data_IF_679305935501
#
_entry.id   IF_679305935501
#
_cell.length_a   1.000
_cell.length_b   1.000
_cell.length_c   1.000
_cell.angle_alpha   90.00
_cell.angle_beta   90.00
_cell.angle_gamma   90.00
#
_symmetry.space_group_name_H-M   'P 1'
#
loop_
_entity.id
_entity.type
_entity.pdbx_description
1 polymer ?
#
# COMPACT_ATOMS: atom_id res chain seq x y z
N UNK A 1 15.04 -1.92 -8.13
CA UNK A 1 16.22 -3.13 -7.81
C UNK A 1 16.06 -3.09 -5.72
N UNK A 2 16.51 -1.95 -5.28
CA UNK A 2 15.67 -1.83 -3.79
C UNK A 2 14.92 -2.73 -2.90
N UNK A 3 13.70 -2.05 -3.33
CA UNK A 3 12.50 -2.63 -3.27
C UNK A 3 12.41 -4.13 -2.96
N UNK A 4 12.34 -4.92 -4.22
CA UNK A 4 12.83 -5.88 -4.66
C UNK A 4 13.86 -6.68 -3.61
N UNK A 5 14.92 -6.42 -3.80
CA UNK A 5 15.84 -7.24 -2.75
C UNK A 5 15.71 -6.59 -0.81
N UNK A 6 14.47 -6.28 -1.01
CA UNK A 6 14.06 -6.04 0.34
C UNK A 6 12.69 -6.85 0.72
N UNK A 7 12.09 -6.68 -0.14
CA UNK A 7 10.64 -7.95 -0.50
C UNK A 7 11.35 -9.11 0.04
N UNK A 8 12.33 -10.10 -1.15
CA UNK A 8 13.11 -11.11 -1.07
C UNK A 8 13.57 -11.37 1.25
N UNK A 9 14.35 -9.95 0.95
CA UNK A 9 14.44 -10.56 2.69
C UNK A 9 13.47 -10.37 3.47
N UNK A 10 12.18 -9.65 3.83
CA UNK A 10 11.67 -10.01 4.53
C UNK A 10 10.77 -11.51 4.09
N UNK A 11 10.05 -11.67 3.14
CA UNK A 11 10.03 -13.02 3.26
C UNK A 11 10.82 -14.36 3.10
N UNK A 12 11.97 -14.20 3.34
CA UNK A 12 12.80 -15.34 4.07
C UNK A 12 13.15 -14.96 5.74
N UNK A 13 12.49 -13.86 6.57
CA UNK A 13 12.72 -13.61 7.65
C UNK A 13 11.71 -14.71 7.98
N UNK A 14 11.82 -14.80 9.73
CA UNK A 14 10.87 -15.38 10.38
C UNK A 14 10.73 -14.27 11.53
N UNK A 15 9.38 -13.85 11.30
CA UNK A 15 9.07 -12.81 12.52
C UNK A 15 8.53 -13.61 13.51
N UNK A 16 8.79 -13.45 14.76
CA UNK A 16 8.07 -13.74 15.96
C UNK A 16 7.32 -12.31 16.19
N UNK A 17 6.45 -13.07 17.52
CA UNK A 17 5.53 -12.15 18.64
C UNK A 17 6.34 -10.92 18.88
N UNK A 18 7.27 -10.79 19.24
CA UNK A 18 7.91 -9.94 19.78
C UNK A 18 8.44 -8.62 18.54
N UNK A 19 8.24 -8.99 17.51
CA UNK A 19 8.11 -8.02 16.47
C UNK A 19 7.34 -7.41 16.12
N UNK A 20 5.65 -8.21 16.17
CA UNK A 20 4.85 -7.43 16.24
C UNK A 20 4.42 -6.20 17.47
N UNK A 21 4.99 -6.79 19.13
CA UNK A 21 5.31 -6.05 20.34
C UNK A 21 5.42 -5.03 20.08
N UNK A 22 6.64 -4.70 19.71
CA UNK A 22 7.34 -3.85 18.96
C UNK A 22 6.89 -3.02 18.38
N UNK A 23 6.47 -3.11 16.86
CA UNK A 23 5.57 -2.40 16.29
C UNK A 23 4.38 -2.08 16.93
N UNK A 24 3.49 -2.12 17.68
CA UNK A 24 2.77 -2.10 18.66
C UNK A 24 3.22 -0.68 19.44
N UNK A 25 4.31 -0.72 20.43
CA UNK A 25 4.87 -0.14 20.80
C UNK A 25 5.33 1.38 20.25
N UNK A 26 6.11 0.45 19.48
CA UNK A 26 6.22 2.22 18.02
C UNK A 26 5.61 2.84 17.74
N UNK A 27 3.80 2.45 17.44
CA UNK A 27 2.72 3.35 17.21
C UNK A 27 1.80 4.24 17.88
N UNK A 28 2.00 2.99 19.53
CA UNK A 28 1.67 4.09 20.28
C UNK A 28 2.44 5.27 20.96
N UNK A 29 3.99 5.53 20.87
CA UNK A 29 4.80 6.27 21.33
C UNK A 29 4.49 7.05 19.90
N UNK A 30 4.63 6.85 19.05
CA UNK A 30 3.91 8.27 17.61
C UNK A 30 2.61 8.49 17.60
N UNK A 31 1.76 7.71 18.11
CA UNK A 31 0.43 8.49 17.95
C UNK A 31 -0.09 9.37 19.27
N UNK A 32 0.84 9.05 20.29
CA UNK A 32 0.51 9.43 21.93
C UNK A 32 -0.04 10.84 22.02
N UNK A 33 -0.38 11.52 20.87
CA UNK A 33 -1.82 12.97 21.36
C UNK A 33 -3.23 12.32 20.05
N UNK A 34 -3.08 11.03 19.91
CA UNK A 34 -3.95 10.99 18.85
C UNK A 34 -4.60 9.78 19.14
N UNK A 35 -5.87 9.99 20.01
CA UNK A 35 -6.77 9.23 21.08
C UNK A 35 -7.81 7.94 19.36
N UNK A 36 -7.89 9.06 18.93
CA UNK A 36 -8.52 8.04 17.54
C UNK A 36 -7.45 6.89 17.03
N UNK A 37 -6.37 7.27 16.86
CA UNK A 37 -5.48 5.85 16.15
C UNK A 37 -4.92 4.99 17.54
N UNK A 38 -4.80 5.54 18.68
CA UNK A 38 -4.84 5.03 19.86
C UNK A 38 -5.64 3.63 19.65
N UNK A 39 -7.02 3.69 19.85
CA UNK A 39 -8.07 3.18 19.66
C UNK A 39 -7.90 2.10 18.82
N UNK A 40 -7.65 2.45 17.23
CA UNK A 40 -7.44 1.74 16.27
C UNK A 40 -6.15 0.40 16.35
N UNK A 41 -4.85 1.24 17.33
CA UNK A 41 -3.62 0.33 17.51
C UNK A 41 -4.45 -1.00 18.99
N UNK A 42 -5.39 -0.54 19.39
CA UNK A 42 -5.57 -1.65 20.59
C UNK A 42 -6.05 -2.42 19.79
N UNK A 43 -7.27 -2.14 18.94
CA UNK A 43 -7.81 -3.31 18.21
C UNK A 43 -7.31 -3.91 17.26
N UNK A 44 -5.96 -3.41 16.42
CA UNK A 44 -4.62 -4.26 16.09
C UNK A 44 -4.43 -5.17 16.64
N UNK A 45 -4.10 -4.73 18.14
CA UNK A 45 -3.00 -5.84 18.66
C UNK A 45 -3.69 -6.54 19.22
N UNK A 46 -5.02 -6.48 19.73
CA UNK A 46 -6.27 -7.48 19.67
C UNK A 46 -6.93 -8.73 18.92
N UNK A 47 -7.02 -8.08 17.87
CA UNK A 47 -7.91 -8.90 16.68
C UNK A 47 -6.98 -9.12 15.73
N UNK A 48 -5.63 -8.92 15.25
CA UNK A 48 -4.82 -8.90 14.36
C UNK A 48 -4.86 -10.42 13.71
N UNK A 49 -4.91 -11.38 14.11
CA UNK A 49 -4.97 -12.83 13.80
C UNK A 49 -6.16 -13.24 13.45
N UNK A 50 -7.28 -12.54 13.79
CA UNK A 50 -8.66 -12.75 13.75
C UNK A 50 -9.02 -12.11 12.38
N UNK A 51 -8.35 -11.75 11.53
CA UNK A 51 -8.61 -10.81 10.08
C UNK A 51 -7.78 -11.40 9.36
N UNK A 52 -7.70 -11.35 8.01
CA UNK A 52 -6.57 -11.54 6.93
C UNK A 52 -6.34 -10.19 7.01
N UNK A 53 -4.53 -10.09 6.56
CA UNK A 53 -4.00 -8.65 6.69
C UNK A 53 -4.51 -8.00 5.61
N UNK A 54 -4.87 -8.53 4.74
CA UNK A 54 -5.70 -7.46 3.63
C UNK A 54 -7.07 -6.41 4.15
N UNK A 55 -7.39 -7.30 5.01
CA UNK A 55 -8.62 -6.39 5.76
C UNK A 55 -8.44 -5.25 6.63
N UNK A 56 -6.67 -5.60 7.37
CA UNK A 56 -6.32 -4.47 8.23
C UNK A 56 -5.35 -3.19 7.23
N UNK A 57 -5.14 -4.12 6.18
CA UNK A 57 -4.64 -2.86 5.05
C UNK A 57 -5.75 -2.02 4.15
N UNK A 58 -6.48 -2.75 4.31
CA UNK A 58 -8.02 -2.04 3.24
C UNK A 58 -9.09 -1.33 4.43
N UNK A 59 -8.60 -1.21 5.71
CA UNK A 59 -9.52 -0.59 6.94
C UNK A 59 -9.00 0.81 6.88
N UNK A 60 -10.03 1.81 7.19
CA UNK A 60 -9.50 3.56 7.02
C UNK A 60 -8.89 3.76 8.36
N UNK A 61 -7.53 3.50 8.70
CA UNK A 61 -6.55 3.79 9.94
C UNK A 61 -5.44 3.88 9.49
N UNK A 62 -4.14 4.35 10.23
CA UNK A 62 -2.94 4.23 10.26
C UNK A 62 -2.18 3.75 9.39
N UNK A 63 -2.33 2.28 9.19
CA UNK A 63 -1.79 1.22 8.97
C UNK A 63 -1.38 1.43 7.40
N UNK A 64 -2.74 2.04 6.95
CA UNK A 64 -2.30 1.72 5.40
C UNK A 64 -1.47 3.09 4.02
N UNK A 65 -1.78 4.18 5.51
CA UNK A 65 -1.19 5.44 5.46
C UNK A 65 0.17 5.31 5.95
N UNK A 66 0.43 4.87 6.75
CA UNK A 66 1.57 4.38 7.50
C UNK A 66 2.95 3.79 6.23
N UNK A 67 2.00 2.39 6.01
CA UNK A 67 3.09 1.36 5.46
C UNK A 67 3.04 2.25 3.98
N UNK A 68 2.26 2.42 3.35
CA UNK A 68 2.78 3.27 2.11
C UNK A 68 3.17 4.40 2.23
N UNK A 69 3.44 5.33 2.96
CA UNK A 69 4.50 6.70 3.19
C UNK A 69 5.68 5.74 3.29
N UNK A 70 5.95 4.75 4.33
CA UNK A 70 7.12 4.52 4.38
C UNK A 70 7.94 4.04 3.39
N UNK A 71 6.99 3.32 2.47
CA UNK A 71 7.31 2.59 0.94
C UNK A 71 7.61 3.51 0.05
N UNK A 72 6.44 4.55 -0.23
CA UNK A 72 7.50 5.52 -0.44
C UNK A 72 8.38 6.62 -0.84
N UNK A 73 8.69 6.66 0.85
CA UNK A 73 9.53 7.69 1.31
C UNK A 73 11.02 6.73 1.28
N UNK A 74 10.95 5.55 1.39
CA UNK A 74 11.82 4.47 1.60
C UNK A 74 12.68 4.73 3.34
N UNK A 75 11.55 5.22 4.18
CA UNK A 75 11.46 4.63 4.87
C UNK A 75 12.10 3.39 5.87
N UNK A 76 13.85 3.05 6.20
CA UNK A 76 13.71 1.48 6.48
C UNK A 76 13.44 1.74 7.83
N UNK A 77 13.95 2.49 8.69
CA UNK A 77 13.20 1.98 9.90
C UNK A 77 11.83 1.32 10.06
N UNK A 78 10.97 2.14 9.49
CA UNK A 78 9.27 2.30 9.56
C UNK A 78 9.12 0.63 8.53
N UNK A 79 10.04 0.48 7.55
CA UNK A 79 9.10 -0.05 6.63
C UNK A 79 10.27 -1.75 7.26
N UNK A 80 11.23 -2.05 7.95
CA UNK A 80 11.82 -3.37 9.14
C UNK A 80 10.49 -3.59 10.41
N UNK A 81 9.82 -2.17 10.99
CA UNK A 81 8.87 -2.52 12.13
C UNK A 81 7.85 -3.08 11.66
N UNK A 82 7.50 -2.80 10.48
CA UNK A 82 6.49 -3.17 9.31
C UNK A 82 6.65 -4.27 8.61
N UNK A 83 8.22 -5.33 8.85
CA UNK A 83 8.21 -6.19 7.86
C UNK A 83 7.55 -7.46 8.08
N UNK A 84 6.67 -7.80 9.07
CA UNK A 84 5.81 -8.90 9.57
C UNK A 84 4.48 -9.02 8.92
N UNK A 85 4.44 -7.18 8.46
CA UNK A 85 2.96 -7.03 7.91
C UNK A 85 2.90 -6.59 6.43
N UNK A 86 4.06 -6.66 6.03
CA UNK A 86 3.99 -6.36 4.56
C UNK A 86 4.66 -8.49 3.75
N UNK A 87 5.04 -9.41 4.88
CA UNK A 87 5.48 -10.65 4.37
C UNK A 87 3.82 -11.19 4.38
N UNK A 88 2.55 -10.69 5.93
CA UNK A 88 1.78 -11.33 5.52
C UNK A 88 0.85 -10.99 4.43
N UNK A 89 0.78 -9.40 4.36
CA UNK A 89 -0.16 -8.93 3.45
C UNK A 89 0.30 -9.63 2.03
N UNK A 90 2.14 -9.49 1.55
CA UNK A 90 2.00 -10.07 -0.19
C UNK A 90 1.28 -11.48 -0.04
N UNK A 91 1.50 -12.10 1.45
CA UNK A 91 1.33 -14.19 0.88
C UNK A 91 -0.55 -13.52 0.97
N UNK A 92 -1.07 -12.95 1.43
CA UNK A 92 -2.58 -12.79 1.13
C UNK A 92 -2.83 -12.17 0.24
N UNK A 93 -2.23 -11.34 -0.35
CA UNK A 93 -2.38 -11.11 -1.65
C UNK A 93 -2.06 -12.26 -3.06
N UNK A 94 -1.15 -12.74 -2.64
CA UNK A 94 -0.16 -13.79 -3.78
C UNK A 94 -1.84 -15.53 -3.65
N UNK A 95 -2.25 -15.51 -2.84
CA UNK A 95 -3.37 -16.49 -2.51
C UNK A 95 -4.75 -16.21 -3.40
N UNK A 96 -4.93 -14.74 -3.02
CA UNK A 96 -6.11 -14.01 -3.67
C UNK A 96 -5.66 -14.19 -5.14
N UNK A 97 -5.04 -13.79 -5.77
CA UNK A 97 -4.37 -13.75 -7.08
C UNK A 97 -4.28 -14.63 -7.69
N UNK A 98 -3.88 -16.36 -6.68
CA UNK A 98 -4.20 -17.36 -7.39
C UNK A 98 -4.85 -18.10 -7.86
N UNK A 99 -6.47 -17.67 -6.50
CA UNK A 99 -7.89 -17.92 -6.71
C UNK A 99 -8.46 -17.73 -7.28
N UNK A 100 -7.84 -16.27 -8.21
CA UNK A 100 -8.73 -14.97 -9.15
C UNK A 100 -8.22 -15.89 -10.53
N UNK A 101 -7.47 -16.58 -11.05
CA UNK A 101 -6.96 -16.79 -12.26
C UNK A 101 -6.86 -17.94 -12.37
N UNK A 102 -7.16 -18.61 -12.05
CA UNK A 102 -7.53 -20.74 -11.68
C UNK A 102 -8.62 -20.66 -12.65
N UNK A 103 -10.01 -19.73 -13.09
CA UNK A 103 -10.87 -20.24 -13.78
C UNK A 103 -10.43 -19.80 -15.11
N UNK A 104 -11.93 -20.55 -15.87
CA UNK A 104 -11.72 -20.53 -18.08
C UNK A 104 -11.95 -18.63 -18.43
N UNK A 105 -12.40 -17.97 -17.36
CA UNK A 105 -12.71 -16.68 -17.90
C UNK A 105 -11.12 -15.57 -17.74
N UNK A 106 -10.02 -16.15 -17.03
CA UNK A 106 -8.67 -15.44 -17.15
C UNK A 106 -8.13 -15.10 -18.02
N UNK A 107 -8.64 -14.80 -18.64
CA UNK A 107 -7.70 -14.24 -20.59
C UNK A 107 -8.03 -12.22 -20.46
N UNK A 108 -9.05 -12.35 -20.06
CA UNK A 108 -10.12 -10.81 -20.08
C UNK A 108 -8.91 -9.92 -19.36
N UNK A 109 -8.70 -8.90 -20.07
CA UNK A 109 -7.35 -7.73 -20.13
C UNK A 109 -8.28 -6.86 -18.74
N UNK A 110 -7.69 -6.29 -17.46
CA UNK A 110 -8.91 -5.99 -16.56
C UNK A 110 -8.23 -4.73 -16.13
N UNK A 111 -9.11 -3.39 -16.37
CA UNK A 111 -9.01 -2.07 -16.51
C UNK A 111 -9.38 -1.95 -15.01
N UNK A 112 -8.16 -1.24 -14.23
CA UNK A 112 -8.15 -0.57 -13.22
C UNK A 112 -7.78 0.78 -13.54
N UNK A 113 -8.25 1.49 -11.91
CA UNK A 113 -7.98 3.03 -12.06
C UNK A 113 -7.46 3.55 -10.44
N UNK A 114 -6.63 4.47 -10.65
CA UNK A 114 -5.91 4.49 -9.21
C UNK A 114 -5.74 6.81 -9.57
N UNK A 115 -6.35 7.08 -8.33
CA UNK A 115 -6.31 8.89 -8.15
C UNK A 115 -5.11 8.76 -7.58
N UNK A 116 -4.21 9.67 -7.65
CA UNK A 116 -3.06 10.41 -6.63
C UNK A 116 -2.98 11.76 -7.24
N UNK A 117 -2.67 12.27 -5.85
CA UNK A 117 -1.67 13.54 -6.11
C UNK A 117 -0.10 13.46 -6.20
N UNK A 118 0.43 14.05 -7.56
CA UNK A 118 1.47 14.24 -7.30
C UNK A 118 2.44 15.24 -7.51
N UNK A 119 3.48 15.95 -7.20
CA UNK A 119 4.10 17.42 -7.33
C UNK A 119 3.98 17.42 -8.92
N UNK A 120 4.09 19.18 -9.41
CA UNK A 120 4.43 19.43 -10.28
C UNK A 120 5.43 19.00 -11.04
N UNK A 121 6.80 19.00 -9.96
CA UNK A 121 7.92 18.35 -10.49
C UNK A 121 8.17 16.87 -11.16
N UNK A 122 7.35 16.21 -10.20
CA UNK A 122 7.27 14.56 -10.40
C UNK A 122 6.34 14.24 -11.60
N UNK A 123 5.38 15.07 -11.60
CA UNK A 123 4.45 15.25 -12.59
C UNK A 123 5.08 15.22 -14.10
N UNK A 124 5.79 16.49 -14.14
CA UNK A 124 6.99 16.84 -15.05
C UNK A 124 8.08 15.78 -15.01
N UNK A 125 8.81 15.34 -14.61
CA UNK A 125 9.68 14.36 -14.81
C UNK A 125 8.83 12.82 -15.46
N UNK A 126 7.84 12.56 -14.84
CA UNK A 126 6.87 11.47 -15.15
C UNK A 126 6.74 11.41 -16.79
N UNK A 127 5.83 13.29 -17.38
CA UNK A 127 5.76 13.45 -18.51
C UNK A 127 6.65 12.89 -19.78
N UNK A 128 8.04 13.39 -19.27
CA UNK A 128 9.51 13.47 -20.07
C UNK A 128 9.62 11.79 -19.93
N UNK A 129 9.40 10.80 -19.53
CA UNK A 129 9.34 9.36 -19.77
C UNK A 129 8.68 8.53 -20.38
N UNK A 130 7.51 8.99 -21.03
CA UNK A 130 6.13 8.63 -21.49
C UNK A 130 6.82 7.65 -22.67
N UNK A 131 6.13 6.08 -22.65
CA UNK A 131 6.51 5.16 -23.64
C UNK A 131 7.65 4.44 -22.73
N UNK A 132 8.34 5.21 -21.84
CA UNK A 132 9.27 3.99 -20.66
C UNK A 132 8.45 3.15 -20.10
N UNK A 133 9.03 2.87 -18.60
CA UNK A 133 8.62 2.10 -17.74
C UNK A 133 8.53 2.91 -16.27
N UNK A 134 7.49 2.53 -15.39
CA UNK A 134 7.13 2.99 -14.33
C UNK A 134 7.03 1.76 -12.84
N UNK A 135 7.89 2.09 -12.12
CA UNK A 135 7.96 1.46 -11.02
C UNK A 135 7.34 1.99 -9.87
N UNK A 136 6.53 1.15 -9.09
CA UNK A 136 5.95 1.55 -8.16
C UNK A 136 6.90 0.64 -6.70
N UNK A 137 7.40 1.32 -5.48
CA UNK A 137 7.52 0.84 -4.11
C UNK A 137 7.05 0.58 -3.06
N UNK A 138 5.70 0.34 -3.59
CA UNK A 138 4.27 0.58 -2.69
C UNK A 138 3.14 -1.01 -3.38
N UNK A 139 2.49 -1.04 -2.37
CA UNK A 139 1.24 -1.83 -2.73
C UNK A 139 0.47 -0.84 -3.41
N UNK A 140 -0.22 -1.37 -4.54
CA UNK A 140 -1.22 -0.37 -5.27
C UNK A 140 -2.82 -0.99 -5.01
N UNK A 141 -3.13 0.01 -4.27
CA UNK A 141 -4.65 0.06 -4.15
C UNK A 141 -5.19 0.57 -5.49
N UNK A 142 -6.29 -0.26 -6.00
CA UNK A 142 -6.79 0.35 -7.37
C UNK A 142 -8.40 -0.08 -7.35
N UNK A 143 -8.79 0.61 -8.08
CA UNK A 143 -10.51 0.27 -8.30
C UNK A 143 -10.88 -0.07 -9.46
N UNK A 144 -11.90 -0.85 -9.87
CA UNK A 144 -12.53 -1.05 -11.01
C UNK A 144 -13.62 0.06 -11.59
N UNK A 145 -14.17 0.77 -10.35
CA UNK A 145 -14.50 1.89 -10.56
C UNK A 145 -14.13 3.32 -10.53
N UNK A 146 -14.24 4.22 -11.98
CA UNK A 146 -13.54 5.35 -11.78
C UNK A 146 -13.74 6.26 -11.03
N UNK A 147 -14.95 6.56 -10.67
CA UNK A 147 -15.49 7.57 -9.93
C UNK A 147 -14.92 7.41 -8.40
N UNK A 148 -15.06 6.32 -8.07
CA UNK A 148 -14.29 5.69 -6.55
C UNK A 148 -12.74 6.53 -6.60
N UNK A 149 -12.21 5.91 -7.83
CA UNK A 149 -10.72 6.12 -7.64
C UNK A 149 -10.46 7.88 -8.35
N UNK A 150 -11.62 8.62 -8.82
CA UNK A 150 -10.95 9.85 -8.61
C UNK A 150 -10.73 10.84 -7.10
N UNK A 151 -11.50 10.32 -6.46
CA UNK A 151 -12.04 11.08 -5.21
C UNK A 151 -10.85 10.60 -4.14
N UNK A 152 -9.18 10.08 -4.58
CA UNK A 152 -8.31 10.04 -3.97
C UNK A 152 -7.14 10.59 -4.98
N UNK A 153 -8.02 11.38 -6.27
CA UNK A 153 -7.16 12.45 -7.34
C UNK A 153 -7.49 13.94 -6.30
N UNK A 154 -6.78 14.36 -5.69
CA UNK A 154 -7.67 15.80 -5.12
C UNK A 154 -7.29 16.57 -6.22
N UNK A 155 -8.28 17.33 -6.52
CA UNK A 155 -7.99 18.73 -7.05
C UNK A 155 -6.84 19.79 -6.74
N UNK A 156 -6.29 20.23 -7.62
CA UNK A 156 -5.39 21.87 -6.93
C UNK A 156 -5.88 22.56 -5.97
N UNK A 157 -7.10 22.55 -5.67
CA UNK A 157 -7.67 23.73 -5.14
C UNK A 157 -6.73 24.19 -3.66
N UNK A 158 -6.33 22.95 -2.76
CA UNK A 158 -5.69 23.31 -1.71
C UNK A 158 -3.84 23.79 -1.76
N UNK A 159 -3.06 23.44 -2.71
CA UNK A 159 -1.88 23.21 -3.13
C UNK A 159 -1.48 23.63 -4.71
N UNK A 160 -1.28 25.04 -5.12
CA UNK A 160 -0.75 25.21 -6.16
C UNK A 160 0.41 24.15 -7.23
N UNK A 161 1.72 23.55 -6.41
CA UNK A 161 2.33 22.96 -6.38
C UNK A 161 1.69 21.53 -6.32
N UNK A 162 0.96 21.29 -6.42
CA UNK A 162 0.32 20.03 -6.52
C UNK A 162 -0.52 19.37 -7.38
N UNK A 163 -0.33 18.06 -8.53
CA UNK A 163 -1.34 18.18 -9.52
C UNK A 163 -2.21 16.98 -8.70
N UNK A 164 -3.66 16.28 -9.34
CA UNK A 164 -4.19 15.15 -9.32
C UNK A 164 -4.16 14.55 -10.92
N UNK A 165 -3.81 13.23 -10.70
CA UNK A 165 -3.83 11.91 -11.83
C UNK A 165 -4.78 11.32 -11.48
N UNK A 166 -5.22 10.71 -12.79
CA UNK A 166 -6.09 9.42 -12.61
C UNK A 166 -5.17 8.53 -13.70
N UNK A 167 -4.33 7.38 -12.48
CA UNK A 167 -3.69 6.17 -13.62
C UNK A 167 -5.01 5.63 -14.18
N UNK A 168 -4.80 5.12 -15.47
CA UNK A 168 -5.68 3.95 -16.22
C UNK A 168 -4.81 2.78 -16.55
N UNK A 169 -4.74 1.53 -15.85
CA UNK A 169 -3.85 0.44 -15.64
C UNK A 169 -4.81 -0.78 -16.17
N UNK A 170 -4.21 -1.56 -17.06
CA UNK A 170 -4.63 -2.63 -17.72
C UNK A 170 -3.49 -3.75 -17.76
N UNK A 171 -4.53 -4.40 -16.62
CA UNK A 171 -3.37 -5.78 -16.24
C UNK A 171 -3.84 -6.87 -17.27
N UNK A 172 -2.76 -7.06 -17.51
CA UNK A 172 -3.21 -8.50 -18.58
C UNK A 172 -2.79 -9.73 -17.47
N UNK A 173 -3.61 -10.57 -16.97
CA UNK A 173 -3.33 -11.73 -16.61
C UNK A 173 -2.66 -13.12 -16.85
N UNK A 174 -2.35 -13.11 -18.50
CA UNK A 174 -1.07 -14.05 -19.13
C UNK A 174 0.38 -13.64 -18.59
#
# INVERSE_FOLDING_TARGET
MYTQILKEIFLTINFEDKHFTEFITYCREAFLENENELQNIEKLERDYHDHIPIWWYTYQYFLYSMLNQALRLMDVDIIVRMGFFIKDLHHAIQRLHSGQFDTPQSGTILTVYRGQCLSKQDFTEMTKTKGGLLSFNNFLSTSRNRDVSLLFAPQAATNPDRIGILFIISINPT
#
